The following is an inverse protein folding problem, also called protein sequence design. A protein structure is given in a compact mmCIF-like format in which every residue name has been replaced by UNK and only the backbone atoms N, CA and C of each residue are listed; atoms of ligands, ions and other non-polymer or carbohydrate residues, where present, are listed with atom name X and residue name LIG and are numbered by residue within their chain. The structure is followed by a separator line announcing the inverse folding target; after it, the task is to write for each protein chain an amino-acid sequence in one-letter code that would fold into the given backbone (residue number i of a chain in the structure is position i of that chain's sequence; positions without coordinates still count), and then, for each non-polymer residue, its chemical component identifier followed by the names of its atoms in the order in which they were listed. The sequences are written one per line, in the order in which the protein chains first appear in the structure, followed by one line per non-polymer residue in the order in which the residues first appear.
data_IF_726144613207
#
_entry.id   IF_726144613207
#
_cell.length_a   1.000
_cell.length_b   1.000
_cell.length_c   1.000
_cell.angle_alpha   90.00
_cell.angle_beta   90.00
_cell.angle_gamma   90.00
#
_symmetry.space_group_name_H-M   'P 1'
#
loop_
_entity.id
_entity.type
_entity.pdbx_description
1 polymer ?
#
# COMPACT_ATOMS: atom_id res chain seq x y z
N UNK A 1 -0.21 35.86 49.51
CA UNK A 1 -0.86 37.03 49.19
C UNK A 1 -0.50 37.34 47.64
N UNK A 2 -0.86 36.69 46.81
CA UNK A 2 -2.49 36.68 45.95
C UNK A 2 -2.37 38.25 45.39
N UNK A 3 -2.49 38.55 44.61
CA UNK A 3 -3.44 38.74 43.17
C UNK A 3 -2.92 38.28 41.82
N UNK A 4 -4.25 37.44 41.33
CA UNK A 4 -4.33 36.95 39.94
C UNK A 4 -5.11 37.94 39.12
N UNK A 5 -5.00 38.41 37.90
CA UNK A 5 -6.15 38.60 36.57
C UNK A 5 -6.54 37.39 36.05
N UNK A 6 -7.45 36.42 36.11
CA UNK A 6 -8.19 35.99 35.56
C UNK A 6 -8.87 36.91 34.12
N UNK A 7 -8.74 36.50 33.02
CA UNK A 7 -9.22 36.52 31.28
C UNK A 7 -8.98 35.65 29.92
N UNK A 8 -10.32 35.22 30.32
CA UNK A 8 -10.45 34.20 29.35
C UNK A 8 -10.93 34.97 27.88
N UNK A 9 -10.25 34.63 26.79
CA UNK A 9 -10.73 34.49 25.71
C UNK A 9 -10.17 33.29 24.70
N UNK A 10 -11.58 32.50 24.44
CA UNK A 10 -11.69 31.86 23.28
C UNK A 10 -10.23 31.23 22.69
N UNK A 11 -9.70 30.64 21.90
CA UNK A 11 -9.12 30.11 20.65
C UNK A 11 -10.01 29.39 20.16
N UNK A 12 -10.05 30.72 18.77
CA UNK A 12 -10.73 30.72 17.23
C UNK A 12 -10.36 29.25 17.17
N UNK A 13 -10.81 28.15 16.73
CA UNK A 13 -10.50 26.96 15.59
C UNK A 13 -10.54 27.60 14.52
N UNK A 14 -9.45 28.02 14.03
CA UNK A 14 -9.38 28.24 12.68
C UNK A 14 -9.80 27.15 11.52
N UNK A 15 -10.62 27.50 11.02
CA UNK A 15 -11.69 26.07 10.59
C UNK A 15 -10.81 26.39 8.66
N UNK A 16 -10.28 26.62 8.83
CA UNK A 16 -9.26 26.22 7.67
C UNK A 16 -8.38 25.28 7.61
N UNK A 17 -8.53 24.81 8.56
CA UNK A 17 -7.37 23.09 8.44
C UNK A 17 -8.33 22.09 7.46
N UNK A 18 -9.18 22.06 7.31
CA UNK A 18 -10.05 20.94 6.95
C UNK A 18 -10.84 21.69 5.55
N UNK A 19 -10.12 22.38 4.69
CA UNK A 19 -10.76 22.63 3.34
C UNK A 19 -9.79 22.83 2.22
N UNK A 20 -8.82 22.19 2.10
CA UNK A 20 -8.21 21.96 1.07
C UNK A 20 -7.52 20.45 0.43
N UNK A 21 -9.04 19.99 0.61
CA UNK A 21 -9.11 18.78 -0.21
C UNK A 21 -8.96 18.36 -2.13
N UNK A 22 -10.09 19.75 -2.10
CA UNK A 22 -9.69 19.69 -3.78
C UNK A 22 -8.57 20.34 -4.02
N UNK A 23 -7.88 21.66 -3.88
CA UNK A 23 -6.80 22.05 -4.34
C UNK A 23 -5.93 21.24 -4.89
N UNK A 24 -5.59 20.44 -3.39
CA UNK A 24 -4.63 19.85 -3.50
C UNK A 24 -4.31 18.64 -4.33
N UNK A 25 -5.49 18.20 -5.05
CA UNK A 25 -5.39 16.96 -5.79
C UNK A 25 -5.14 17.66 -7.72
N UNK A 26 -5.44 19.41 -7.95
CA UNK A 26 -4.97 19.84 -9.06
C UNK A 26 -3.83 20.59 -9.04
N UNK A 27 -3.16 20.76 -7.99
CA UNK A 27 -1.47 20.67 -8.02
C UNK A 27 -0.68 19.58 -7.71
N UNK A 28 -1.20 18.43 -7.52
CA UNK A 28 -0.91 17.33 -7.59
C UNK A 28 -0.54 16.69 -9.38
N UNK A 29 -1.71 17.23 -9.96
CA UNK A 29 -1.63 16.96 -11.69
C UNK A 29 -0.72 18.00 -12.44
N UNK A 30 -0.24 19.30 -11.84
CA UNK A 30 0.52 20.44 -12.31
C UNK A 30 2.03 20.37 -12.04
N UNK A 31 2.34 18.97 -11.40
CA UNK A 31 3.43 18.40 -10.52
C UNK A 31 4.34 16.94 -11.30
N UNK A 32 3.18 16.43 -12.08
CA UNK A 32 3.09 15.22 -12.41
C UNK A 32 4.22 15.46 -14.25
N UNK A 33 5.47 14.78 -14.67
CA UNK A 33 6.09 15.12 -15.77
C UNK A 33 4.39 15.25 -16.83
N UNK A 34 5.24 16.43 -18.11
CA UNK A 34 3.77 16.75 -18.36
C UNK A 34 3.18 15.45 -19.64
N UNK A 35 4.32 14.65 -20.12
CA UNK A 35 3.19 13.26 -20.61
C UNK A 35 2.15 12.60 -19.85
N UNK A 36 2.35 12.43 -18.75
CA UNK A 36 1.47 11.89 -17.59
C UNK A 36 0.27 12.62 -18.04
N UNK A 37 0.59 14.22 -17.57
CA UNK A 37 -0.61 15.54 -17.44
C UNK A 37 -1.56 15.04 -18.59
N UNK A 38 -0.69 15.04 -19.67
CA UNK A 38 -1.39 15.01 -20.94
C UNK A 38 -2.74 13.25 -21.35
N UNK A 39 -1.56 12.60 -20.42
CA UNK A 39 -2.16 11.55 -20.63
C UNK A 39 -3.64 11.53 -19.80
N UNK A 40 -3.55 12.14 -18.28
CA UNK A 40 -4.91 12.27 -18.00
C UNK A 40 -5.82 13.01 -18.45
N UNK A 41 -5.64 13.92 -19.34
CA UNK A 41 -6.31 15.21 -20.16
C UNK A 41 -6.69 14.91 -20.87
N UNK A 42 -6.62 13.60 -21.41
CA UNK A 42 -6.82 12.51 -22.96
C UNK A 42 -7.64 11.89 -22.54
N UNK A 43 -7.60 11.20 -20.96
CA UNK A 43 -9.01 10.30 -20.82
C UNK A 43 -10.47 10.94 -20.29
N UNK A 44 -10.03 12.23 -19.94
CA UNK A 44 -11.12 13.39 -19.19
C UNK A 44 -12.09 13.71 -20.64
N UNK A 45 -11.58 13.47 -21.82
CA UNK A 45 -12.24 14.35 -22.88
C UNK A 45 -12.96 13.24 -23.71
N UNK A 46 -12.63 12.19 -23.17
CA UNK A 46 -13.66 10.64 -23.95
C UNK A 46 -14.63 10.17 -23.00
N UNK A 47 -15.21 10.43 -21.95
CA UNK A 47 -15.61 9.99 -20.66
C UNK A 47 -17.50 9.96 -21.16
N UNK A 48 -17.42 11.41 -22.03
CA UNK A 48 -18.81 11.34 -22.82
C UNK A 48 -19.18 10.34 -23.49
N UNK A 49 -18.64 9.80 -24.13
CA UNK A 49 -19.33 8.52 -25.35
C UNK A 49 -19.41 7.27 -25.00
N UNK A 50 -18.97 6.20 -23.83
CA UNK A 50 -19.05 5.37 -23.72
C UNK A 50 -19.67 4.96 -22.54
N UNK A 51 -21.03 5.60 -21.97
CA UNK A 51 -22.11 5.53 -21.62
C UNK A 51 -22.81 4.10 -21.59
N UNK A 52 -22.19 3.35 -23.02
CA UNK A 52 -23.46 2.32 -23.51
C UNK A 52 -22.53 0.99 -23.59
N UNK A 53 -22.05 0.00 -22.85
CA UNK A 53 -21.42 -1.52 -22.67
C UNK A 53 -21.77 -2.10 -21.84
N UNK A 54 -22.52 -3.29 -21.27
CA UNK A 54 -22.28 -3.82 -20.29
C UNK A 54 -21.55 -4.01 -19.07
N UNK A 55 -21.67 -3.80 -18.24
CA UNK A 55 -20.60 -4.37 -16.41
C UNK A 55 -20.10 -5.70 -16.72
N UNK A 56 -18.71 -5.72 -17.29
CA UNK A 56 -17.97 -6.81 -17.10
C UNK A 56 -17.22 -6.81 -16.18
N UNK A 57 -17.49 -7.67 -15.03
CA UNK A 57 -17.17 -8.26 -13.97
C UNK A 57 -15.80 -7.63 -12.74
N UNK A 58 -16.37 -7.20 -11.98
CA UNK A 58 -15.46 -6.31 -10.44
C UNK A 58 -14.67 -7.57 -10.58
N UNK A 59 -12.86 -7.47 -10.78
CA UNK A 59 -11.91 -7.57 -10.10
C UNK A 59 -11.86 -7.47 -8.66
N UNK A 60 -12.65 -8.39 -7.75
CA UNK A 60 -12.25 -8.57 -6.21
C UNK A 60 -11.00 -9.27 -6.14
N UNK A 61 -10.25 -8.12 -5.49
CA UNK A 61 -8.95 -8.42 -5.14
C UNK A 61 -9.18 -8.36 -3.29
N UNK A 62 -9.34 -9.99 -2.92
CA UNK A 62 -9.43 -10.33 -1.73
C UNK A 62 -7.93 -11.16 -1.40
N UNK A 63 -7.08 -11.13 -1.12
CA UNK A 63 -5.80 -11.43 -0.49
C UNK A 63 -6.00 -12.99 0.32
N UNK A 64 -5.65 -14.16 -0.11
CA UNK A 64 -5.64 -15.64 0.31
C UNK A 64 -5.82 -15.08 2.05
N UNK A 65 -6.65 -15.31 2.97
CA UNK A 65 -6.52 -15.37 4.21
C UNK A 65 -6.64 -16.88 4.38
N UNK A 66 -5.45 -17.08 5.14
CA UNK A 66 -5.31 -18.84 5.60
C UNK A 66 -4.86 -19.43 5.42
N UNK A 67 -3.74 -19.79 5.23
CA UNK A 67 -3.65 -21.72 5.34
C UNK A 67 -3.75 -22.14 6.91
N UNK A 68 -4.84 -22.29 7.41
CA UNK A 68 -4.92 -22.96 8.83
C UNK A 68 -4.36 -24.73 8.20
N UNK A 69 -3.57 -24.91 9.72
CA UNK A 69 -3.46 -26.00 9.38
C UNK A 69 -4.80 -27.25 9.46
N UNK A 70 -4.43 -28.26 9.36
CA UNK A 70 -6.10 -29.64 9.57
C UNK A 70 -4.83 -30.97 9.40
N UNK A 71 -4.65 -31.21 10.60
CA UNK A 71 -4.33 -33.39 10.83
C UNK A 71 -5.22 -33.69 11.21
N UNK A 72 -5.93 -34.43 10.08
CA UNK A 72 -6.88 -35.38 10.79
C UNK A 72 -7.45 -36.41 9.94
N UNK A 73 -6.91 -37.86 9.97
CA UNK A 73 -6.59 -39.26 9.24
C UNK A 73 -8.17 -39.83 8.61
N UNK A 74 -8.01 -40.21 8.19
CA UNK A 74 -9.58 -41.62 7.29
C UNK A 74 -9.28 -41.84 6.25
N UNK A 75 -8.82 -43.41 5.89
CA UNK A 75 -9.12 -44.10 5.08
C UNK A 75 -9.91 -44.38 3.64
N UNK A 76 -9.51 -45.05 2.83
CA UNK A 76 -10.02 -45.80 1.72
C UNK A 76 -10.48 -45.38 -0.25
N UNK A 77 -9.76 -46.06 -0.41
CA UNK A 77 -10.24 -46.96 -1.46
C UNK A 77 -10.59 -46.70 -2.70
N UNK A 78 -9.83 -47.63 -3.61
CA UNK A 78 -9.96 -47.46 -5.12
C UNK A 78 -11.05 -46.54 -6.23
N UNK A 79 -10.58 -46.77 -7.65
CA UNK A 79 -11.21 -45.95 -8.92
C UNK A 79 -10.20 -45.83 -9.92
N UNK A 80 -9.58 -46.77 -10.54
CA UNK A 80 -9.06 -47.06 -12.12
C UNK A 80 -9.84 -46.81 -12.42
N UNK A 81 -10.20 -46.18 -13.50
CA UNK A 81 -10.55 -45.72 -14.90
C UNK A 81 -10.20 -45.72 -15.77
N UNK A 82 -10.04 -46.30 -16.77
CA UNK A 82 -9.26 -45.71 -18.49
C UNK A 82 -10.60 -45.92 -19.51
N UNK A 83 -10.46 -44.32 -20.01
CA UNK A 83 -11.87 -44.02 -21.11
C UNK A 83 -10.64 -43.40 -22.51
N UNK A 84 -10.27 -43.97 -23.48
CA UNK A 84 -9.77 -43.29 -24.33
C UNK A 84 -10.97 -42.86 -25.26
N UNK A 85 -10.28 -41.14 -25.79
CA UNK A 85 -11.59 -40.63 -26.55
C UNK A 85 -10.84 -39.59 -27.46
N UNK A 86 -10.21 -39.49 -28.60
CA UNK A 86 -9.68 -38.74 -28.91
C UNK A 86 -10.54 -37.54 -29.65
N UNK A 87 -10.17 -36.44 -29.57
CA UNK A 87 -11.27 -35.64 -30.73
C UNK A 87 -10.05 -34.45 -31.24
N UNK A 88 -9.39 -34.71 -32.08
CA UNK A 88 -8.64 -33.48 -32.43
C UNK A 88 -8.93 -31.98 -33.39
N UNK A 89 -9.59 -31.24 -32.23
CA UNK A 89 -9.95 -30.39 -33.29
C UNK A 89 -9.00 -29.13 -33.24
N UNK A 90 -8.62 -28.90 -34.24
CA UNK A 90 -8.08 -28.27 -35.25
C UNK A 90 -8.94 -26.62 -34.95
N UNK A 91 -8.63 -26.06 -34.01
CA UNK A 91 -9.20 -24.09 -34.29
C UNK A 91 -7.84 -23.89 -34.73
N UNK A 92 -7.81 -23.56 -36.15
CA UNK A 92 -6.84 -22.26 -36.25
C UNK A 92 -7.94 -20.90 -36.18
N UNK A 93 -7.86 -20.51 -35.19
CA UNK A 93 -7.54 -19.15 -34.57
C UNK A 93 -6.88 -18.08 -34.76
N UNK A 94 -6.82 -17.27 -35.89
CA UNK A 94 -5.76 -16.46 -36.31
C UNK A 94 -5.54 -16.13 -35.14
N UNK A 95 -4.69 -16.34 -34.55
CA UNK A 95 -3.67 -15.40 -33.28
C UNK A 95 -3.71 -13.64 -34.09
N UNK A 96 -4.58 -12.90 -33.49
CA UNK A 96 -3.46 -11.56 -34.00
C UNK A 96 -2.67 -11.23 -33.31
N UNK A 97 -1.63 -10.32 -34.10
CA UNK A 97 -0.52 -10.10 -33.90
C UNK A 97 -0.99 -8.97 -32.21
N UNK A 98 -0.78 -9.80 -31.30
CA UNK A 98 -1.09 -8.77 -29.72
C UNK A 98 -0.33 -8.19 -29.78
N UNK A 99 -0.37 -6.83 -30.17
CA UNK A 99 0.87 -5.77 -29.89
C UNK A 99 0.73 -5.75 -27.95
N UNK A 100 1.53 -5.77 -27.87
CA UNK A 100 1.51 -5.08 -26.25
C UNK A 100 1.02 -3.75 -26.29
N UNK A 101 1.03 -3.25 -27.11
CA UNK A 101 0.42 -1.84 -27.01
C UNK A 101 -1.07 -2.18 -27.27
N UNK A 102 -1.48 -2.74 -27.63
CA UNK A 102 -2.82 -3.15 -28.28
C UNK A 102 -3.68 -3.76 -26.67
N UNK A 103 -2.71 -4.02 -25.88
CA UNK A 103 -3.26 -4.65 -24.98
C UNK A 103 -3.44 -3.95 -23.23
N UNK A 104 -1.85 -2.72 -23.83
CA UNK A 104 -2.22 -1.25 -22.71
C UNK A 104 -3.09 -0.86 -23.17
N UNK A 105 -3.73 -0.34 -24.49
CA UNK A 105 -4.53 0.88 -25.01
C UNK A 105 -6.04 -0.06 -24.38
N UNK A 106 -6.54 -1.22 -24.50
CA UNK A 106 -7.32 -1.73 -23.76
C UNK A 106 -7.49 -1.80 -22.43
N UNK A 107 -6.34 -1.86 -21.66
CA UNK A 107 -6.71 -1.56 -19.94
C UNK A 107 -5.95 -0.31 -19.66
N UNK A 108 -6.39 0.70 -20.03
CA UNK A 108 -5.96 1.67 -19.54
C UNK A 108 -5.16 2.33 -18.81
N UNK A 109 -6.35 2.02 -18.04
CA UNK A 109 -6.41 2.77 -16.29
C UNK A 109 -5.27 1.70 -15.37
N UNK A 110 -5.43 0.79 -15.69
CA UNK A 110 -4.30 -0.33 -15.35
C UNK A 110 -2.59 -0.54 -15.66
N UNK A 111 -2.78 0.21 -16.81
CA UNK A 111 -1.80 0.40 -17.39
C UNK A 111 -1.24 1.62 -17.36
N UNK A 112 -2.05 2.58 -16.87
CA UNK A 112 -1.43 4.39 -16.32
C UNK A 112 -0.99 3.63 -14.69
N UNK A 113 -1.66 2.56 -13.59
CA UNK A 113 -0.98 2.48 -12.71
C UNK A 113 0.36 1.68 -12.68
N UNK A 114 0.07 0.87 -13.69
CA UNK A 114 1.68 0.06 -14.03
C UNK A 114 2.94 1.26 -13.93
N UNK A 115 2.03 2.30 -14.79
CA UNK A 115 3.75 3.48 -15.30
C UNK A 115 4.04 4.23 -13.74
N UNK A 116 3.12 4.58 -12.87
CA UNK A 116 3.04 5.24 -11.89
C UNK A 116 3.82 4.86 -10.89
N UNK A 117 3.70 2.98 -10.72
CA UNK A 117 4.41 1.73 -10.05
C UNK A 117 5.36 2.48 -10.81
N UNK A 118 5.90 1.91 -11.75
CA UNK A 118 6.98 2.05 -12.33
C UNK A 118 7.73 3.51 -12.04
N UNK A 119 7.16 4.61 -12.32
CA UNK A 119 7.77 5.90 -11.36
C UNK A 119 8.84 5.52 -10.18
N UNK A 120 7.50 5.25 -9.80
CA UNK A 120 7.71 5.52 -7.89
C UNK A 120 8.71 4.35 -7.76
N UNK A 121 8.82 2.70 -8.26
CA UNK A 121 10.47 2.07 -8.16
C UNK A 121 11.14 3.02 -8.59
N UNK A 122 11.31 3.68 -9.72
CA UNK A 122 12.64 4.47 -9.99
C UNK A 122 12.82 5.76 -9.02
N UNK A 123 12.00 6.73 -9.03
CA UNK A 123 12.29 7.32 -8.00
C UNK A 123 12.52 6.78 -7.00
N UNK A 124 12.47 6.05 -5.91
CA UNK A 124 12.92 5.37 -4.52
C UNK A 124 13.83 4.90 -4.88
N UNK A 125 14.25 4.08 -5.99
CA UNK A 125 15.84 3.61 -5.94
C UNK A 125 16.74 4.62 -6.24
N UNK A 126 16.73 5.83 -6.64
CA UNK A 126 17.41 6.87 -6.73
C UNK A 126 17.56 7.70 -5.77
N UNK A 127 16.56 7.59 -4.84
CA UNK A 127 17.04 7.95 -3.56
C UNK A 127 17.54 7.29 -2.16
N UNK A 128 17.32 5.72 -2.07
CA UNK A 128 18.33 5.26 -1.59
C UNK A 128 19.38 4.82 -1.86
N UNK A 129 19.90 4.98 -3.21
CA UNK A 129 21.08 5.09 -4.21
C UNK A 129 21.23 5.76 -4.89
N UNK A 130 21.86 7.23 -4.45
CA UNK A 130 21.93 8.58 -5.10
C UNK A 130 23.32 7.91 -6.20
N UNK A 131 23.54 7.20 -7.15
CA UNK A 131 24.12 6.64 -8.13
C UNK A 131 24.62 8.03 -9.35
N UNK A 132 23.46 8.99 -9.42
CA UNK A 132 23.07 9.37 -10.90
C UNK A 132 22.98 11.15 -10.10
N UNK A 133 24.07 11.36 -9.23
CA UNK A 133 24.05 12.71 -9.00
C UNK A 133 23.21 13.85 -8.58
N UNK A 134 21.70 13.52 -8.11
CA UNK A 134 20.94 14.48 -8.51
C UNK A 134 20.50 14.65 -6.50
N UNK A 135 19.67 15.74 -6.63
CA UNK A 135 19.02 16.24 -5.21
C UNK A 135 18.21 15.05 -5.04
N UNK A 136 18.55 13.97 -3.51
CA UNK A 136 18.14 12.54 -3.03
C UNK A 136 16.19 13.43 -2.76
N UNK A 137 16.48 14.66 -1.70
CA UNK A 137 14.97 15.57 -1.42
C UNK A 137 14.22 14.83 -2.64
N UNK A 138 14.56 15.35 -3.75
CA UNK A 138 13.22 16.01 -4.73
C UNK A 138 12.95 14.29 -5.02
N UNK A 139 13.80 13.29 -5.68
CA UNK A 139 13.15 11.75 -5.53
C UNK A 139 12.34 11.81 -4.57
N UNK A 140 12.97 11.63 -3.20
CA UNK A 140 12.19 11.35 -2.40
C UNK A 140 10.50 11.88 -2.48
N UNK A 141 10.84 12.90 -2.61
CA UNK A 141 9.03 13.43 -2.84
C UNK A 141 7.87 13.44 -4.47
N UNK A 142 9.23 13.03 -5.30
CA UNK A 142 8.77 12.40 -6.52
C UNK A 142 8.31 10.68 -6.59
N UNK A 143 8.95 9.95 -5.61
CA UNK A 143 8.30 8.99 -4.88
C UNK A 143 6.97 8.83 -4.25
N UNK A 144 7.01 9.59 -3.06
CA UNK A 144 5.68 10.27 -2.47
C UNK A 144 4.55 10.35 -3.01
N UNK A 145 4.90 11.29 -4.20
CA UNK A 145 3.62 11.95 -5.05
C UNK A 145 3.29 11.16 -6.02
N UNK A 146 4.08 10.35 -6.44
CA UNK A 146 3.64 9.16 -7.26
C UNK A 146 2.52 8.02 -6.74
N UNK A 147 3.06 7.81 -5.16
CA UNK A 147 2.90 6.76 -4.60
C UNK A 147 1.16 7.33 -4.51
N UNK A 148 1.03 8.45 -3.78
CA UNK A 148 -0.09 8.88 -3.92
C UNK A 148 -0.83 9.68 -4.62
N UNK A 149 -0.65 9.68 -6.14
CA UNK A 149 -1.21 9.65 -7.25
C UNK A 149 -1.80 8.03 -7.57
N UNK A 150 -0.69 7.02 -7.62
CA UNK A 150 -1.58 5.49 -7.73
C UNK A 150 -2.30 5.18 -6.61
N UNK A 151 -2.52 5.60 -5.71
CA UNK A 151 -3.36 5.83 -4.62
C UNK A 151 -4.88 5.90 -4.42
N UNK A 152 -4.54 7.41 -5.24
CA UNK A 152 -6.06 7.93 -5.78
C UNK A 152 -6.72 7.26 -6.84
N UNK A 153 -5.59 6.58 -7.95
CA UNK A 153 -6.35 6.50 -8.67
C UNK A 153 -7.18 5.37 -8.62
N UNK A 154 -6.41 4.49 -8.08
CA UNK A 154 -6.80 2.57 -7.20
C UNK A 154 -7.74 2.99 -6.22
N UNK A 155 -8.60 4.17 -5.91
CA UNK A 155 -9.30 4.64 -5.01
C UNK A 155 -10.59 5.09 -5.51
N UNK A 156 -10.33 5.88 -6.91
CA UNK A 156 -11.28 6.22 -7.85
C UNK A 156 -12.03 4.79 -8.59
N UNK A 157 -10.74 3.96 -8.67
CA UNK A 157 -11.62 2.60 -9.45
C UNK A 157 -12.60 1.62 -8.39
N UNK A 158 -11.90 1.99 -7.18
CA UNK A 158 -12.67 0.96 -5.80
C UNK A 158 -13.87 1.58 -5.67
N UNK A 159 -13.75 2.75 -5.49
CA UNK A 159 -15.25 3.31 -4.35
C UNK A 159 -16.44 3.50 -5.50
N UNK A 160 -17.58 3.59 -5.21
CA UNK A 160 -18.71 3.85 -5.69
C UNK A 160 -18.65 5.61 -6.20
N UNK A 161 -19.37 6.18 -7.14
CA UNK A 161 -19.40 7.35 -7.20
C UNK A 161 -19.27 8.24 -6.34
N UNK A 162 -18.65 9.40 -5.89
CA UNK A 162 -18.25 10.11 -4.58
C UNK A 162 -19.89 10.81 -4.22
N UNK A 163 -19.29 10.50 -3.21
CA UNK A 163 -21.04 10.99 -2.20
C UNK A 163 -20.35 11.11 -0.99
N UNK A 164 -20.85 12.37 -0.55
CA UNK A 164 -20.36 12.89 1.12
C UNK A 164 -21.42 12.06 1.86
N UNK A 165 -21.35 11.40 2.29
CA UNK A 165 -21.79 9.91 3.24
C UNK A 165 -20.54 9.49 4.03
N UNK A 166 -21.34 9.85 5.33
CA UNK A 166 -20.78 8.84 6.64
C UNK A 166 -20.21 7.07 6.05
N UNK A 167 -21.32 6.63 5.77
CA UNK A 167 -20.98 5.37 4.49
C UNK A 167 -19.93 5.07 3.99
N UNK A 168 -20.08 6.17 3.15
CA UNK A 168 -18.79 6.49 1.87
C UNK A 168 -17.39 6.89 2.87
N UNK A 169 -17.48 7.37 3.35
CA UNK A 169 -15.91 7.79 4.20
C UNK A 169 -15.73 6.66 4.92
N UNK A 170 -16.45 5.39 5.74
CA UNK A 170 -16.54 4.12 6.31
C UNK A 170 -16.00 3.58 5.15
N UNK A 171 -16.17 3.63 3.91
CA UNK A 171 -15.17 2.29 2.71
C UNK A 171 -14.31 2.91 2.15
N UNK A 172 -13.76 4.74 2.19
CA UNK A 172 -12.77 5.01 1.99
C UNK A 172 -11.66 4.52 3.21
N UNK A 173 -12.22 4.45 4.42
CA UNK A 173 -11.17 4.68 5.05
C UNK A 173 -10.90 2.86 5.38
N UNK A 174 -11.36 1.82 4.69
CA UNK A 174 -10.93 0.65 4.57
C UNK A 174 -10.30 -0.01 3.57
N UNK A 175 -10.28 0.68 2.68
CA UNK A 175 -9.23 0.91 1.52
C UNK A 175 -8.08 1.06 1.73
N UNK A 176 -7.32 0.21 1.50
CA UNK A 176 -5.49 0.26 1.56
C UNK A 176 -4.98 1.28 0.75
N UNK A 177 -5.67 1.57 -0.20
CA UNK A 177 -5.42 2.77 -1.03
C UNK A 177 -5.53 3.90 -0.31
N UNK A 178 -6.24 4.43 0.44
CA UNK A 178 -6.82 5.43 1.06
C UNK A 178 -5.56 6.19 2.33
N UNK A 179 -4.92 4.77 3.27
CA UNK A 179 -4.19 4.20 3.88
C UNK A 179 -2.96 5.03 3.25
N UNK A 180 -2.45 4.14 2.11
CA UNK A 180 -1.31 4.61 1.35
C UNK A 180 -1.39 6.35 0.72
N UNK A 181 -2.59 6.87 0.46
CA UNK A 181 -2.50 8.18 0.54
C UNK A 181 -2.64 8.90 1.37
N UNK A 182 -2.69 8.80 2.59
CA UNK A 182 -2.33 9.44 3.83
C UNK A 182 -0.99 9.21 4.07
N UNK A 183 -0.46 8.30 4.33
CA UNK A 183 1.05 7.93 4.36
C UNK A 183 1.68 9.09 3.30
N UNK A 184 1.28 8.67 2.25
CA UNK A 184 2.46 9.75 1.35
C UNK A 184 2.32 11.38 1.55
N UNK A 185 0.71 11.82 1.85
CA UNK A 185 1.01 13.49 2.55
C UNK A 185 1.20 13.72 3.75
N UNK A 186 1.52 12.71 4.46
CA UNK A 186 2.08 12.73 6.44
C UNK A 186 3.15 13.03 5.95
N UNK A 187 3.86 12.41 4.80
CA UNK A 187 5.41 12.61 4.56
C UNK A 187 6.05 13.25 3.49
N UNK A 188 5.40 13.59 2.83
CA UNK A 188 5.45 14.72 1.73
C UNK A 188 6.52 15.89 1.59
N UNK A 189 6.05 16.79 2.79
CA UNK A 189 6.17 18.13 3.20
C UNK A 189 7.22 17.86 4.48
N UNK A 190 8.19 16.70 5.13
CA UNK A 190 8.52 16.41 5.92
C UNK A 190 9.94 16.31 5.94
N UNK A 191 10.73 16.18 6.87
CA UNK A 191 12.57 15.44 6.96
C UNK A 191 12.48 14.28 6.40
N UNK A 192 13.43 13.85 5.36
CA UNK A 192 13.31 12.92 4.34
C UNK A 192 13.71 11.70 5.46
N UNK A 193 12.95 10.85 5.30
CA UNK A 193 12.69 9.56 5.98
C UNK A 193 12.80 8.34 5.66
N UNK A 194 14.14 7.56 5.16
CA UNK A 194 14.26 6.08 4.33
C UNK A 194 13.51 5.37 4.53
N UNK A 195 13.16 4.98 5.68
CA UNK A 195 12.33 4.26 6.73
C UNK A 195 11.22 4.26 5.80
N UNK A 196 10.50 5.34 5.41
CA UNK A 196 9.14 5.53 5.19
C UNK A 196 9.16 5.38 3.20
N UNK A 197 10.01 5.03 2.75
CA UNK A 197 10.39 4.93 1.70
C UNK A 197 9.83 3.40 0.91
N UNK A 198 10.50 3.11 1.98
CA UNK A 198 10.75 1.05 1.80
C UNK A 198 9.19 0.44 1.60
N UNK A 199 8.07 1.09 2.17
CA UNK A 199 7.20 0.50 2.36
C UNK A 199 6.34 0.63 0.43
N UNK A 200 6.62 2.17 0.64
CA UNK A 200 6.17 2.22 -0.71
C UNK A 200 6.89 1.94 -1.95
N UNK A 201 8.30 1.53 -2.22
CA UNK A 201 8.74 1.08 -2.52
C UNK A 201 8.69 -0.28 -3.25
N UNK A 202 8.40 -1.18 -1.94
CA UNK A 202 8.03 -2.47 -1.67
C UNK A 202 6.38 -2.84 -2.65
N UNK A 203 5.24 -2.01 -2.59
CA UNK A 203 4.25 -2.00 -2.88
C UNK A 203 4.12 -1.94 -4.23
N UNK A 204 5.22 -0.85 -4.87
CA UNK A 204 4.98 -0.14 -6.05
C UNK A 204 5.81 -1.44 -7.02
N UNK A 205 6.78 -2.03 -6.31
CA UNK A 205 7.72 -2.77 -7.08
C UNK A 205 6.65 -4.21 -6.80
N UNK A 206 6.18 -4.83 -6.24
CA UNK A 206 5.35 -5.94 -6.40
C UNK A 206 3.86 -5.86 -7.30
N UNK A 207 3.50 -4.79 -7.11
CA UNK A 207 2.42 -4.37 -8.21
C UNK A 207 2.74 -4.27 -9.80
N UNK A 208 3.77 -3.74 -9.77
CA UNK A 208 4.53 -3.17 -11.24
C UNK A 208 5.01 -4.63 -11.70
N UNK A 209 5.71 -5.86 -10.87
CA UNK A 209 6.05 -6.96 -11.54
C UNK A 209 4.54 -8.16 -11.86
N UNK A 210 3.82 -7.77 -11.12
CA UNK A 210 2.60 -8.39 -11.56
C UNK A 210 2.26 -8.13 -12.70
N UNK A 211 2.33 -6.88 -12.72
CA UNK A 211 1.70 -6.17 -14.62
C UNK A 211 2.60 -6.21 -15.61
N UNK A 212 3.55 -6.43 -15.35
CA UNK A 212 4.60 -6.65 -15.95
C UNK A 212 4.72 -8.37 -16.33
N UNK A 213 4.07 -8.99 -15.78
CA UNK A 213 4.66 -10.67 -16.08
C UNK A 213 3.13 -10.39 -16.74
N UNK A 214 1.75 -10.16 -16.96
CA UNK A 214 0.92 -10.14 -18.00
C UNK A 214 1.47 -9.76 -18.90
N UNK A 215 2.17 -8.45 -19.06
CA UNK A 215 2.90 -7.67 -20.21
C UNK A 215 3.61 -8.77 -20.97
N UNK A 216 4.43 -9.82 -20.17
CA UNK A 216 5.31 -10.60 -20.99
C UNK A 216 4.49 -11.85 -21.18
N UNK A 217 3.19 -11.93 -20.82
CA UNK A 217 2.80 -13.50 -21.03
C UNK A 217 1.88 -12.88 -22.46
N UNK A 218 1.65 -11.62 -22.43
CA UNK A 218 1.06 -11.29 -24.21
C UNK A 218 2.57 -11.34 -25.44
N UNK A 219 3.60 -10.91 -24.96
CA UNK A 219 5.00 -11.05 -25.67
C UNK A 219 5.55 -12.26 -26.54
N UNK A 220 4.94 -13.35 -25.18
CA UNK A 220 4.97 -14.79 -25.43
C UNK A 220 5.98 -15.37 -24.50
N UNK A 221 6.35 -17.00 -24.60
CA UNK A 221 6.57 -17.61 -23.41
C UNK A 221 8.32 -17.25 -23.27
N UNK A 222 9.04 -16.87 -24.37
CA UNK A 222 10.60 -17.05 -24.38
C UNK A 222 11.18 -15.68 -24.50
N UNK A 223 10.14 -14.76 -24.45
CA UNK A 223 10.66 -12.72 -24.14
C UNK A 223 10.98 -12.81 -22.74
N UNK A 224 12.26 -12.46 -22.51
CA UNK A 224 12.91 -11.74 -21.69
C UNK A 224 12.86 -12.67 -20.29
N UNK A 225 13.09 -14.24 -20.62
CA UNK A 225 13.46 -15.29 -19.30
C UNK A 225 14.11 -15.07 -18.17
N UNK A 226 14.70 -14.36 -18.10
CA UNK A 226 15.62 -13.27 -16.90
C UNK A 226 14.95 -12.79 -16.06
N UNK A 227 13.72 -11.81 -16.77
CA UNK A 227 12.93 -10.87 -15.86
C UNK A 227 11.77 -11.89 -15.43
N UNK A 228 11.64 -12.45 -16.03
CA UNK A 228 10.20 -14.16 -15.63
C UNK A 228 10.61 -14.73 -14.20
N UNK A 229 12.00 -14.81 -14.21
CA UNK A 229 12.47 -15.38 -13.11
C UNK A 229 12.25 -14.91 -11.88
N UNK A 230 12.92 -13.76 -12.07
CA UNK A 230 12.77 -12.56 -11.01
C UNK A 230 11.77 -12.20 -10.71
N UNK A 231 10.73 -11.64 -11.40
CA UNK A 231 9.06 -11.80 -10.57
C UNK A 231 8.77 -13.08 -10.43
N UNK A 232 8.63 -14.25 -10.77
CA UNK A 232 8.62 -15.24 -10.06
C UNK A 232 9.12 -15.44 -9.02
N UNK A 233 10.44 -15.57 -8.64
CA UNK A 233 10.70 -15.17 -7.07
C UNK A 233 10.75 -14.43 -6.41
N UNK A 234 10.35 -12.89 -6.54
CA UNK A 234 9.76 -12.11 -5.92
C UNK A 234 8.08 -12.14 -5.52
N UNK A 235 7.05 -13.04 -6.69
CA UNK A 235 5.57 -13.62 -6.19
C UNK A 235 5.65 -14.58 -5.13
N UNK A 236 6.93 -15.56 -5.41
CA UNK A 236 7.60 -16.79 -4.57
C UNK A 236 7.78 -16.06 -2.60
N UNK A 237 8.25 -14.96 -2.67
CA UNK A 237 8.22 -14.39 -1.49
C UNK A 237 7.36 -13.16 -1.24
N UNK A 238 6.47 -13.29 -1.48
CA UNK A 238 5.29 -11.87 -1.83
C UNK A 238 4.94 -12.04 -0.22
N UNK A 239 4.86 -13.06 0.28
CA UNK A 239 4.08 -12.97 2.27
C UNK A 239 5.34 -12.46 2.49
N UNK A 240 6.70 -13.00 2.51
CA UNK A 240 7.69 -12.61 3.18
C UNK A 240 7.89 -10.28 2.98
N UNK A 241 7.74 -10.49 1.79
CA UNK A 241 7.72 -8.78 1.41
C UNK A 241 6.67 -8.42 2.08
N UNK A 242 5.71 -8.63 1.98
CA UNK A 242 4.67 -8.13 2.83
C UNK A 242 4.79 -8.05 4.60
N UNK A 243 5.74 -8.88 5.29
CA UNK A 243 5.33 -8.70 6.36
C UNK A 243 6.54 -7.95 6.55
N UNK A 244 7.30 -7.84 6.23
CA UNK A 244 8.74 -6.70 5.71
C UNK A 244 8.43 -5.41 6.05
N UNK A 245 7.42 -5.10 4.97
CA UNK A 245 6.38 -3.70 5.15
C UNK A 245 5.64 -3.58 5.93
N UNK A 246 5.22 -4.23 6.74
CA UNK A 246 4.13 -4.12 8.06
C UNK A 246 5.23 -3.77 8.84
N UNK A 247 6.55 -4.86 9.45
CA UNK A 247 7.39 -4.74 9.93
C UNK A 247 7.98 -3.26 10.09
N UNK A 248 8.10 -3.04 8.82
CA UNK A 248 9.12 -1.32 8.47
C UNK A 248 7.76 -0.23 9.00
N UNK A 249 6.15 0.04 9.01
CA UNK A 249 5.44 0.50 9.37
C UNK A 249 5.36 0.71 10.66
N UNK A 250 5.15 -0.50 11.39
CA UNK A 250 5.48 -0.61 12.55
C UNK A 250 6.72 0.32 13.05
N UNK A 251 7.86 0.04 12.87
CA UNK A 251 9.26 0.76 13.51
C UNK A 251 9.11 2.19 12.92
N UNK A 252 8.30 2.61 12.05
CA UNK A 252 8.78 4.03 12.02
C UNK A 252 7.93 4.87 13.35
N UNK A 253 6.88 4.34 13.52
CA UNK A 253 6.65 4.99 14.89
C UNK A 253 7.67 5.54 15.79
N UNK A 254 8.49 4.23 16.19
CA UNK A 254 9.17 4.62 17.31
C UNK A 254 10.19 5.68 17.06
N UNK A 255 10.76 5.54 15.42
CA UNK A 255 11.86 6.36 14.83
C UNK A 255 11.43 8.03 15.05
N UNK A 256 9.60 8.04 14.73
CA UNK A 256 9.38 9.66 14.75
C UNK A 256 9.82 10.45 16.07
N UNK A 257 9.20 9.32 17.19
CA UNK A 257 8.97 9.58 18.52
C UNK A 257 10.58 10.22 18.73
N UNK A 258 11.34 9.23 18.02
CA UNK A 258 13.15 9.70 18.32
C UNK A 258 13.25 10.82 17.41
N UNK A 259 12.74 10.96 16.24
CA UNK A 259 13.54 12.77 15.85
C UNK A 259 12.60 13.79 15.73
N UNK A 260 11.51 13.40 16.88
CA UNK A 260 10.55 14.55 17.33
C UNK A 260 11.68 15.42 18.64
N UNK A 261 11.99 14.33 19.01
CA UNK A 261 12.91 14.67 20.00
C UNK A 261 14.28 15.42 19.59
N UNK A 262 14.89 14.97 18.95
CA UNK A 262 15.93 15.19 17.89
C UNK A 262 15.72 17.04 17.45
N UNK A 263 14.63 17.49 17.25
CA UNK A 263 13.99 18.33 16.54
C UNK A 263 13.76 18.44 15.26
N UNK A 264 13.50 17.07 14.65
CA UNK A 264 13.99 16.73 13.07
C UNK A 264 12.58 16.59 12.35
N UNK A 265 10.99 16.88 13.34
CA UNK A 265 10.31 16.36 12.75
C UNK A 265 8.88 17.42 13.83
N UNK A 266 7.98 18.01 13.24
CA UNK A 266 6.80 18.62 14.03
C UNK A 266 5.97 17.28 14.99
N UNK A 267 5.62 17.95 16.24
CA UNK A 267 4.94 17.63 17.57
C UNK A 267 4.03 16.79 17.30
N UNK A 268 3.05 17.26 16.06
CA UNK A 268 1.94 16.59 15.44
C UNK A 268 1.97 15.43 14.85
N UNK A 269 3.55 15.12 14.13
CA UNK A 269 3.64 13.99 13.43
C UNK A 269 3.54 12.61 13.97
N UNK A 270 4.05 12.05 15.27
CA UNK A 270 3.33 11.22 15.52
C UNK A 270 1.65 10.84 16.20
N UNK A 271 1.41 11.84 16.73
CA UNK A 271 0.35 11.70 16.49
C UNK A 271 -0.84 11.42 14.91
N UNK A 272 -0.50 11.71 14.06
CA UNK A 272 -1.15 11.76 12.88
C UNK A 272 -0.51 10.23 12.02
N UNK A 273 0.58 9.95 12.70
CA UNK A 273 1.37 8.38 12.28
C UNK A 273 0.36 7.38 12.74
N UNK A 274 0.14 8.12 13.99
CA UNK A 274 -0.47 6.47 14.75
C UNK A 274 -2.01 6.12 13.90
N UNK A 275 -2.55 7.29 14.05
CA UNK A 275 -3.82 7.36 13.09
C UNK A 275 -3.81 6.25 11.47
N UNK A 276 -2.42 6.53 11.10
CA UNK A 276 -2.30 5.83 9.81
C UNK A 276 -1.82 4.56 10.34
N UNK A 277 -1.52 4.08 11.51
CA UNK A 277 -0.78 3.14 11.69
C UNK A 277 -2.45 2.02 12.45
N UNK A 278 -3.46 2.90 13.35
CA UNK A 278 -4.29 2.27 13.48
C UNK A 278 -5.55 1.64 12.46
N UNK A 279 -5.44 2.54 11.96
CA UNK A 279 -6.04 2.10 10.15
C UNK A 279 -5.46 1.09 9.75
N UNK A 280 -3.82 0.87 9.80
CA UNK A 280 -3.66 -0.44 8.95
C UNK A 280 -3.74 -1.42 9.84
N UNK A 281 -3.79 -1.45 11.10
CA UNK A 281 -3.19 -2.74 12.26
C UNK A 281 -5.65 -3.27 11.96
N UNK A 282 -6.47 -2.31 11.89
CA UNK A 282 -7.77 -3.07 11.57
C UNK A 282 -8.18 -2.98 10.03
N UNK A 283 -7.05 -3.08 9.19
CA UNK A 283 -7.39 -3.13 7.80
C UNK A 283 -7.73 -4.56 7.84
N UNK A 284 -9.05 -4.80 6.83
CA UNK A 284 -9.74 -6.43 7.32
C UNK A 284 -9.02 -7.24 5.73
N UNK A 285 -8.24 -6.26 4.62
CA UNK A 285 -7.49 -6.73 3.50
C UNK A 285 -6.06 -6.72 3.65
N UNK A 286 -4.92 -6.29 4.17
CA UNK A 286 -3.86 -6.52 5.17
C UNK A 286 -3.78 -6.78 6.39
N UNK A 287 -3.91 -8.03 6.86
CA UNK A 287 -3.52 -8.53 8.47
C UNK A 287 -2.32 -8.35 8.68
N UNK A 288 -1.02 -8.32 7.64
CA UNK A 288 -0.13 -8.52 8.73
C UNK A 288 0.72 -7.37 9.54
N UNK A 289 0.10 -6.35 9.37
CA UNK A 289 0.20 -5.06 10.65
C UNK A 289 0.04 -5.93 11.95
N UNK A 290 -1.33 -6.34 12.02
CA UNK A 290 -2.01 -6.88 13.36
C UNK A 290 -1.15 -8.33 13.37
N UNK A 291 -0.77 -9.25 12.45
CA UNK A 291 -0.30 -10.52 12.88
C UNK A 291 1.42 -10.20 13.62
N UNK A 292 1.70 -9.24 13.19
CA UNK A 292 3.02 -8.93 13.22
C UNK A 292 3.14 -8.09 14.68
N UNK A 293 2.03 -6.99 15.43
CA UNK A 293 2.40 -6.46 16.71
C UNK A 293 1.95 -7.78 17.59
N UNK A 294 1.07 -9.06 17.06
CA UNK A 294 0.74 -10.16 18.02
C UNK A 294 2.28 -10.91 18.14
N UNK A 295 2.86 -11.19 17.25
CA UNK A 295 3.88 -11.85 17.36
C UNK A 295 5.14 -11.36 17.55
N UNK A 296 5.23 -9.81 17.62
CA UNK A 296 6.50 -8.86 18.70
C UNK A 296 5.67 -8.92 20.09
N UNK A 297 4.79 -9.06 20.40
CA UNK A 297 4.18 -9.03 22.14
C UNK A 297 4.80 -10.58 22.26
N UNK A 298 4.42 -11.43 21.44
CA UNK A 298 4.55 -13.15 22.29
C UNK A 298 6.46 -13.37 21.84
N UNK A 299 6.60 -12.77 21.63
CA UNK A 299 8.09 -12.75 21.05
C UNK A 299 8.84 -11.67 22.43
N UNK A 300 8.58 -10.73 22.84
CA UNK A 300 8.85 -10.16 23.89
C UNK A 300 8.25 -10.93 25.43
N UNK A 301 7.42 -11.42 25.44
CA UNK A 301 6.26 -12.30 25.98
C UNK A 301 7.54 -13.39 26.59
N UNK A 302 7.85 -14.17 25.68
CA UNK A 302 8.89 -15.09 25.74
C UNK A 302 10.08 -14.74 26.27
N UNK A 303 10.52 -14.18 25.51
CA UNK A 303 12.06 -13.64 26.33
C UNK A 303 12.16 -12.99 27.56
N UNK A 304 10.59 -12.11 27.92
CA UNK A 304 10.50 -11.96 29.57
C UNK A 304 9.78 -12.96 30.31
N UNK A 305 10.00 -14.03 29.75
CA UNK A 305 10.23 -15.54 30.37
C UNK A 305 10.96 -16.39 31.26
N UNK A 306 11.89 -16.35 30.36
CA UNK A 306 13.52 -16.34 30.01
C UNK A 306 14.02 -16.05 31.93
N UNK A 307 14.59 -17.30 32.62
CA UNK A 307 15.14 -16.94 33.56
C UNK A 307 16.20 -16.04 33.82
N UNK A 308 17.01 -15.87 32.60
CA UNK A 308 18.04 -15.05 32.52
C UNK A 308 18.06 -13.95 31.98
N UNK A 309 16.63 -13.20 32.49
CA UNK A 309 16.02 -11.82 31.79
C UNK A 309 16.18 -10.97 33.28
N UNK A 310 17.03 -10.12 33.68
CA UNK A 310 17.52 -9.26 34.47
C UNK A 310 15.80 -8.32 34.88
N UNK A 311 15.41 -8.28 36.19
CA UNK A 311 14.29 -7.86 36.75
C UNK A 311 13.76 -6.82 36.15
N UNK A 312 14.76 -5.68 35.59
CA UNK A 312 14.56 -4.27 35.11
C UNK A 312 14.14 -4.23 33.69
N UNK A 313 14.94 -5.06 32.99
CA UNK A 313 14.24 -5.48 31.33
C UNK A 313 12.88 -5.90 31.69
N UNK A 314 12.65 -7.04 32.26
CA UNK A 314 11.06 -7.65 32.57
C UNK A 314 10.15 -6.33 32.39
N UNK A 315 10.31 -5.58 34.03
CA UNK A 315 9.22 -4.58 34.15
C UNK A 315 9.10 -3.61 33.04
N UNK A 316 10.19 -3.29 32.27
CA UNK A 316 10.05 -2.82 31.53
C UNK A 316 9.26 -2.91 30.17
N UNK A 317 9.81 -4.27 30.03
CA UNK A 317 8.85 -4.97 28.59
C UNK A 317 7.95 -5.17 28.97
N UNK A 318 7.47 -5.11 29.90
CA UNK A 318 5.66 -5.54 30.02
C UNK A 318 4.75 -4.60 30.41
N UNK A 319 5.64 -3.60 31.11
CA UNK A 319 4.95 -2.13 30.92
C UNK A 319 4.74 -1.59 29.42
N UNK A 320 5.78 -1.64 28.60
CA UNK A 320 5.56 -1.52 27.15
C UNK A 320 4.57 -2.18 26.56
N UNK A 321 4.25 -3.61 26.63
CA UNK A 321 3.37 -4.65 26.10
C UNK A 321 2.15 -3.57 26.71
N UNK A 322 1.65 -3.32 28.02
CA UNK A 322 0.46 -2.99 28.60
C UNK A 322 0.45 -1.56 27.89
N UNK A 323 0.88 -1.00 27.68
CA UNK A 323 1.19 0.08 26.99
C UNK A 323 0.57 0.44 25.73
N UNK A 324 1.33 -0.34 24.65
CA UNK A 324 0.90 -0.68 23.54
C UNK A 324 -0.68 -1.25 23.47
N UNK A 325 -0.45 -1.86 24.18
CA UNK A 325 -2.07 -3.27 23.91
C UNK A 325 -3.09 -2.06 24.40
N UNK A 326 -2.98 -1.16 25.45
CA UNK A 326 -3.76 -0.17 25.57
C UNK A 326 -4.06 1.22 24.30
N UNK A 327 -2.95 1.32 23.62
CA UNK A 327 -3.23 2.08 22.23
C UNK A 327 -3.62 1.05 21.18
N UNK A 328 -4.25 -0.23 21.25
CA UNK A 328 -4.44 -0.64 20.25
C UNK A 328 -6.05 -1.14 20.00
N UNK A 329 -6.59 -0.45 18.37
CA UNK A 329 -8.14 -0.59 18.13
C UNK A 329 -8.65 -1.59 18.27
N UNK A 330 -10.16 -1.27 18.81
CA UNK A 330 -10.99 -2.54 18.83
C UNK A 330 -10.70 -2.86 17.39
N UNK A 331 -11.17 -4.54 17.48
CA UNK A 331 -11.05 -4.89 16.24
C UNK A 331 -12.26 -4.87 15.74
N UNK A 332 -13.02 -4.42 14.21
CA UNK A 332 -13.94 -4.44 13.86
C UNK A 332 -14.48 -6.10 13.25
N UNK A 333 -15.69 -6.64 14.28
CA UNK A 333 -15.89 -7.77 14.26
C UNK A 333 -16.43 -8.27 12.89
#
# INVERSE_FOLDING_TARGET
MVDIPSGSESLVLDSRVFTMAPRTFGNIIKHLPQEIGELLRAGGRNAGEYLKSPRRSSQHWSWPVGMSDNSAGGDSNAGNDSGTGGNTQANGGTQRPNTVLNFMLSNKVEAALWLTRIFTVVCSFLFIFPILGGNPYGFYQRALISNAATSALRLHQRLPHFQLSREFFGLLFLEDSCHYLMFSLIFMNGYPITMAVIPVFLFALLHACNYTKNILNVMGPDSLQFMRKLIDKLQLQQINILRFIACTEIFIMPAIIFMMFAGKCSFFLPFVYYKFLSLRYTSRRNPYCRTLFTEMRLTVEHFTATPSCPGIIRTACLKAIAFISRLSPPIPQ
#
